data_IF_352412421881
#
_entry.id   IF_352412421881
#
_cell.length_a   1.000
_cell.length_b   1.000
_cell.length_c   1.000
_cell.angle_alpha   90.00
_cell.angle_beta   90.00
_cell.angle_gamma   90.00
#
_symmetry.space_group_name_H-M   'P 1'
#
loop_
_entity.id
_entity.type
_entity.pdbx_description
1 polymer ?
#
# COMPACT_ATOMS: atom_id res chain seq x y z
N UNK A 1 -22.33 39.95 -48.38
CA UNK A 1 -21.11 39.27 -48.37
C UNK A 1 -20.10 39.25 -47.63
N UNK A 2 -19.55 38.84 -46.56
CA UNK A 2 -18.40 38.62 -46.06
C UNK A 2 -18.69 37.19 -44.96
N UNK A 3 -18.48 35.93 -45.23
CA UNK A 3 -18.75 34.93 -43.87
C UNK A 3 -17.32 34.97 -42.91
N UNK A 4 -17.36 34.91 -41.91
CA UNK A 4 -16.32 35.48 -40.93
C UNK A 4 -16.26 33.94 -40.09
N UNK A 5 -15.40 32.80 -40.09
CA UNK A 5 -15.64 31.65 -39.31
C UNK A 5 -15.25 31.98 -37.81
N UNK A 6 -15.83 31.80 -36.94
CA UNK A 6 -15.29 31.56 -35.64
C UNK A 6 -14.99 29.80 -35.35
N UNK A 7 -13.96 29.72 -35.51
CA UNK A 7 -13.15 28.54 -35.35
C UNK A 7 -11.54 29.15 -34.98
N UNK A 8 -11.80 29.48 -33.44
CA UNK A 8 -10.34 29.54 -32.87
C UNK A 8 -10.52 28.33 -32.40
N UNK A 9 -9.58 27.60 -32.67
CA UNK A 9 -8.65 25.85 -31.37
C UNK A 9 -9.16 26.40 -30.45
N UNK A 10 -9.40 25.65 -29.77
CA UNK A 10 -9.03 25.01 -28.22
C UNK A 10 -7.81 24.19 -28.54
N UNK A 11 -6.83 24.80 -27.62
CA UNK A 11 -5.51 23.95 -27.53
C UNK A 11 -6.01 22.94 -26.52
N UNK A 12 -6.53 21.51 -26.92
CA UNK A 12 -6.16 20.77 -26.37
C UNK A 12 -4.83 20.16 -25.40
N UNK A 13 -5.32 20.59 -24.04
CA UNK A 13 -4.61 20.54 -23.10
C UNK A 13 -3.98 19.33 -23.03
N UNK A 14 -2.93 18.67 -24.15
CA UNK A 14 -2.45 17.35 -23.84
C UNK A 14 -1.66 17.37 -22.23
N UNK A 15 -1.99 16.99 -21.34
CA UNK A 15 -1.68 16.78 -20.18
C UNK A 15 -0.19 15.50 -20.36
N UNK A 16 -0.14 15.74 -21.47
CA UNK A 16 1.65 14.85 -21.90
C UNK A 16 2.53 15.50 -21.81
N UNK A 17 3.20 15.56 -20.35
CA UNK A 17 4.44 15.98 -20.48
C UNK A 17 4.52 17.25 -19.40
N UNK A 18 3.64 17.32 -18.92
CA UNK A 18 3.51 18.43 -17.29
C UNK A 18 4.43 17.72 -16.18
N UNK A 19 5.77 18.08 -16.28
CA UNK A 19 6.71 17.46 -15.27
C UNK A 19 6.14 18.08 -13.72
N UNK A 20 5.89 17.55 -13.28
CA UNK A 20 5.05 18.02 -11.91
C UNK A 20 6.52 19.16 -10.83
N UNK A 21 6.23 20.26 -10.47
CA UNK A 21 7.43 20.82 -10.28
C UNK A 21 7.96 20.25 -8.90
N UNK A 22 9.49 20.72 -8.55
CA UNK A 22 10.36 19.77 -8.02
C UNK A 22 9.51 19.76 -6.58
N UNK A 23 9.30 20.64 -6.09
CA UNK A 23 8.39 20.85 -4.57
C UNK A 23 7.48 19.76 -4.32
N UNK A 24 6.66 19.59 -5.24
CA UNK A 24 5.32 18.64 -5.17
C UNK A 24 6.01 17.31 -5.46
N UNK A 25 7.09 17.19 -6.39
CA UNK A 25 7.58 15.65 -6.93
C UNK A 25 8.27 15.29 -5.18
N UNK A 26 8.93 16.42 -4.81
CA UNK A 26 9.35 15.78 -3.18
C UNK A 26 8.64 15.42 -2.17
N UNK A 27 7.02 16.39 -1.58
CA UNK A 27 6.29 16.15 -1.16
C UNK A 27 4.91 14.71 -1.32
N UNK A 28 5.01 14.66 -2.80
CA UNK A 28 4.62 13.14 -3.19
C UNK A 28 5.56 11.93 -2.62
N UNK A 29 6.89 12.13 -2.70
CA UNK A 29 7.48 10.94 -2.80
C UNK A 29 7.80 11.08 -0.66
N UNK A 30 7.89 12.04 -0.33
CA UNK A 30 7.33 11.90 1.14
C UNK A 30 6.48 11.17 1.76
N UNK A 31 5.26 11.79 1.04
CA UNK A 31 3.72 11.15 1.29
C UNK A 31 4.00 9.58 0.93
N UNK A 32 4.53 9.44 -0.17
CA UNK A 32 4.66 8.02 -0.08
C UNK A 32 5.61 6.98 0.73
N UNK A 33 6.47 7.61 1.60
CA UNK A 33 7.83 7.02 2.17
C UNK A 33 6.67 7.08 3.73
N UNK A 34 5.97 7.79 4.04
CA UNK A 34 5.15 8.22 5.31
C UNK A 34 3.92 6.81 5.33
N UNK A 35 3.29 6.95 4.12
CA UNK A 35 2.46 6.07 4.12
C UNK A 35 2.87 4.77 3.88
N UNK A 36 4.10 4.00 3.30
CA UNK A 36 4.57 2.43 3.33
C UNK A 36 5.18 2.42 4.63
N UNK A 37 5.77 3.56 5.59
CA UNK A 37 5.87 3.53 6.78
C UNK A 37 3.95 3.53 8.08
N UNK A 38 3.38 3.61 7.49
CA UNK A 38 2.29 3.15 8.41
C UNK A 38 1.72 2.21 8.07
N UNK A 39 1.39 1.77 6.71
CA UNK A 39 0.95 0.35 6.29
C UNK A 39 2.52 -0.59 6.64
N UNK A 40 3.57 -0.75 6.89
CA UNK A 40 4.53 -1.25 7.87
C UNK A 40 4.24 -1.52 8.87
N UNK A 41 3.34 -0.42 9.67
CA UNK A 41 3.34 -0.66 10.93
C UNK A 41 1.88 -1.39 11.21
N UNK A 42 0.97 -1.08 10.63
CA UNK A 42 -0.25 -1.58 10.43
C UNK A 42 -0.05 -3.32 10.48
N UNK A 43 1.36 -3.68 9.55
CA UNK A 43 1.26 -5.14 9.01
C UNK A 43 1.54 -5.86 10.14
N UNK A 44 2.32 -4.96 10.65
CA UNK A 44 3.12 -5.93 11.94
C UNK A 44 1.88 -6.30 12.97
N UNK A 45 0.88 -5.39 13.20
CA UNK A 45 -0.34 -4.87 14.08
C UNK A 45 -0.89 -6.50 13.84
N UNK A 46 -1.07 -6.48 12.30
CA UNK A 46 -2.22 -7.57 12.26
C UNK A 46 -1.60 -8.84 12.10
N UNK A 47 -0.05 -9.00 12.01
CA UNK A 47 0.52 -10.05 11.73
C UNK A 47 0.27 -10.81 13.34
N UNK A 48 0.45 -10.05 14.75
CA UNK A 48 0.31 -10.38 15.87
C UNK A 48 -0.89 -10.70 16.16
N UNK A 49 -1.88 -10.15 15.48
CA UNK A 49 -3.33 -10.06 15.56
C UNK A 49 -3.39 -11.89 14.98
N UNK A 50 -3.14 -11.85 14.25
CA UNK A 50 -3.30 -13.31 13.06
C UNK A 50 -2.61 -14.26 14.41
N UNK A 51 -1.44 -14.52 14.79
CA UNK A 51 -0.42 -15.49 15.50
C UNK A 51 -1.43 -15.57 16.63
N UNK A 52 -1.96 -14.32 17.54
CA UNK A 52 -2.85 -14.38 18.90
C UNK A 52 -3.99 -15.51 18.54
N UNK A 53 -4.80 -15.35 17.38
CA UNK A 53 -6.17 -15.93 16.71
C UNK A 53 -5.40 -17.52 16.69
N UNK A 54 -4.59 -17.71 15.96
CA UNK A 54 -4.03 -19.01 15.32
C UNK A 54 -3.30 -19.79 16.51
N UNK A 55 -2.27 -19.09 17.17
CA UNK A 55 -1.44 -20.15 18.21
C UNK A 55 -1.85 -19.77 19.60
N UNK A 56 -2.56 -18.57 19.80
CA UNK A 56 -2.91 -18.00 21.27
C UNK A 56 -1.30 -17.01 21.44
N UNK A 57 -1.24 -16.46 22.63
CA UNK A 57 -0.31 -15.73 23.32
C UNK A 57 -0.55 -14.26 23.92
N UNK A 58 0.72 -14.01 24.38
CA UNK A 58 0.44 -12.56 24.46
C UNK A 58 1.12 -11.35 23.25
N UNK A 59 0.80 -10.28 23.17
CA UNK A 59 1.01 -9.53 22.35
C UNK A 59 2.59 -9.15 22.24
N UNK A 60 3.21 -9.05 23.48
CA UNK A 60 4.48 -8.80 23.35
C UNK A 60 5.25 -10.21 23.11
N UNK A 61 4.99 -11.24 23.56
CA UNK A 61 5.96 -12.43 23.31
C UNK A 61 5.76 -12.73 21.90
N UNK A 62 4.50 -12.78 21.16
CA UNK A 62 4.88 -12.91 19.35
C UNK A 62 5.73 -11.68 18.96
N UNK A 63 5.76 -10.20 19.37
CA UNK A 63 6.25 -9.02 18.96
C UNK A 63 8.38 -9.68 19.49
N UNK A 64 8.12 -10.29 20.37
CA UNK A 64 9.74 -10.49 20.91
C UNK A 64 10.40 -11.29 19.88
N UNK A 65 9.51 -12.35 19.67
CA UNK A 65 9.75 -13.32 19.28
C UNK A 65 10.37 -13.48 17.37
N UNK A 66 8.60 -13.17 16.85
CA UNK A 66 8.98 -12.17 15.47
C UNK A 66 10.78 -11.66 15.40
N UNK A 67 10.84 -10.28 16.38
CA UNK A 67 12.40 -9.83 16.19
C UNK A 67 13.02 -10.81 16.82
N UNK A 68 12.92 -11.42 17.18
CA UNK A 68 14.17 -12.42 17.93
C UNK A 68 14.60 -13.46 16.42
N UNK A 69 13.57 -13.98 15.68
CA UNK A 69 13.77 -14.88 14.08
C UNK A 69 14.13 -13.62 13.25
N UNK A 70 13.52 -12.50 13.00
CA UNK A 70 14.06 -11.52 11.74
C UNK A 70 14.35 -10.64 11.69
N UNK A 71 14.99 -9.98 13.56
CA UNK A 71 15.51 -8.84 13.51
C UNK A 71 14.64 -7.46 13.42
N UNK A 72 14.90 -6.61 13.25
CA UNK A 72 14.15 -5.26 12.87
C UNK A 72 13.68 -4.78 11.87
N UNK A 73 14.97 -5.30 10.82
CA UNK A 73 14.56 -5.09 9.41
C UNK A 73 13.94 -6.10 8.62
N UNK A 74 14.04 -7.33 9.12
CA UNK A 74 13.24 -8.23 8.79
C UNK A 74 11.89 -8.64 9.28
N UNK A 75 11.31 -8.09 10.38
CA UNK A 75 10.01 -8.61 11.09
C UNK A 75 9.00 -7.80 10.43
N UNK A 76 9.06 -6.73 9.17
CA UNK A 76 8.56 -5.83 8.82
C UNK A 76 8.17 -6.36 7.51
N UNK A 77 9.33 -7.41 6.08
CA UNK A 77 8.60 -7.67 5.58
C UNK A 77 8.04 -9.07 5.53
N UNK A 78 8.61 -9.80 6.89
CA UNK A 78 7.95 -11.22 7.79
C UNK A 78 6.10 -11.13 7.27
N UNK A 79 5.81 -9.56 8.40
CA UNK A 79 4.59 -9.33 8.66
C UNK A 79 4.14 -8.54 7.53
N UNK A 80 4.32 -8.39 6.55
CA UNK A 80 3.91 -8.26 5.17
C UNK A 80 3.47 -9.42 4.71
N UNK A 81 4.76 -10.31 4.28
CA UNK A 81 4.09 -11.46 3.85
C UNK A 81 2.83 -12.27 4.18
N UNK A 82 2.87 -12.23 5.49
CA UNK A 82 1.76 -12.75 6.54
C UNK A 82 0.80 -12.77 5.94
N UNK A 83 0.45 -11.23 6.21
CA UNK A 83 -0.84 -10.81 5.90
C UNK A 83 -1.29 -10.72 4.79
N UNK A 84 -0.37 -10.64 3.29
CA UNK A 84 -0.74 -10.71 2.38
C UNK A 84 -1.19 -12.14 2.15
N UNK A 85 -0.40 -12.71 2.43
CA UNK A 85 -0.88 -14.43 2.57
C UNK A 85 -2.46 -14.52 2.78
N UNK A 86 -2.44 -14.55 4.25
CA UNK A 86 -3.75 -14.51 4.89
C UNK A 86 -5.52 -13.61 3.71
N UNK A 87 -4.83 -12.19 2.96
CA UNK A 87 -5.76 -11.27 2.67
C UNK A 87 -6.08 -12.53 1.43
N UNK A 88 -5.05 -12.85 0.63
CA UNK A 88 -4.94 -13.80 -0.39
C UNK A 88 -5.93 -15.34 -0.50
N UNK A 89 -5.39 -15.96 0.67
CA UNK A 89 -6.74 -16.64 1.04
C UNK A 89 -8.13 -16.32 1.50
N UNK A 90 -8.34 -15.64 2.42
CA UNK A 90 -9.58 -14.93 2.12
C UNK A 90 -10.47 -14.20 1.34
N UNK A 91 -9.42 -13.75 0.33
CA UNK A 91 -10.32 -13.35 -1.81
C UNK A 91 -10.67 -15.13 -1.71
N UNK A 92 -9.85 -15.84 -1.53
CA UNK A 92 -9.84 -16.79 -2.29
C UNK A 92 -11.52 -17.58 -1.45
N UNK A 93 -11.38 -17.48 -0.34
CA UNK A 93 -12.71 -18.20 0.48
C UNK A 93 -14.08 -16.89 -0.46
N UNK A 94 -13.45 -15.56 -0.35
CA UNK A 94 -14.84 -14.80 -0.28
C UNK A 94 -15.72 -15.02 -1.94
N UNK A 95 -14.34 -15.19 -3.23
CA UNK A 95 -14.94 -15.93 -4.30
C UNK A 95 -15.15 -17.57 -4.64
N UNK A 96 -15.70 -18.64 -3.78
CA UNK A 96 -15.69 -19.51 -4.31
C UNK A 96 -16.28 -19.72 -5.40
N UNK A 97 -15.67 -20.12 -6.12
CA UNK A 97 -15.98 -20.79 -8.14
C UNK A 97 -17.50 -21.97 -7.62
N UNK A 98 -18.54 -21.84 -7.05
CA UNK A 98 -19.47 -22.76 -7.55
C UNK A 98 -20.15 -23.21 -8.91
N UNK A 99 -18.95 -23.65 -9.08
CA UNK A 99 -19.49 -24.31 -10.66
C UNK A 99 -20.80 -25.45 -9.99
#
# INVERSE_FOLDING_TARGET
MYSLGWRKHRPERTLDGMALPPGIRDREELARRVLARADSRANLDDYVGIQQSAEGGAAEDIRKDLYAEYGRTGQHAEAERVVAMVNLAADEQADPDWD
#
